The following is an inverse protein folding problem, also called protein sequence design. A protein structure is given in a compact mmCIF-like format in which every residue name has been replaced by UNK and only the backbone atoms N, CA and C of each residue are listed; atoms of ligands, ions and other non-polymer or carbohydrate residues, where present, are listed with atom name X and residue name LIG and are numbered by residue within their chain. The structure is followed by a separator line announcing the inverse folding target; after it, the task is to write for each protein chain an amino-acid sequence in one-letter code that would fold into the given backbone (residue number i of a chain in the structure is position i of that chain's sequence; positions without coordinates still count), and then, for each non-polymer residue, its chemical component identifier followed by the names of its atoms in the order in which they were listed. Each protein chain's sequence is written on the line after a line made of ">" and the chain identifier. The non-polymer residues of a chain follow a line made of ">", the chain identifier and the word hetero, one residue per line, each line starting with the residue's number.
data_IF_066546126440
#
_entry.id   IF_066546126440
#
_cell.length_a   1.000
_cell.length_b   1.000
_cell.length_c   1.000
_cell.angle_alpha   90.00
_cell.angle_beta   90.00
_cell.angle_gamma   90.00
#
_symmetry.space_group_name_H-M   'P 1'
#
loop_
_entity.id
_entity.type
_entity.pdbx_description
1 polymer ?
#
# COMPACT_ATOMS: atom_id res chain seq x y z
N UNK A 1 -7.51 -18.76 -3.61
CA UNK A 1 -7.94 -17.55 -2.45
C UNK A 1 -6.72 -17.30 -2.18
N UNK A 2 -5.96 -16.13 -2.94
CA UNK A 2 -4.20 -15.60 -2.16
C UNK A 2 -4.06 -14.94 -0.51
N UNK A 3 -3.87 -15.48 0.39
CA UNK A 3 -3.97 -15.42 1.88
C UNK A 3 -3.07 -14.46 1.95
N UNK A 4 -2.59 -13.33 1.08
CA UNK A 4 -1.51 -11.97 1.41
C UNK A 4 -1.79 -11.26 2.42
N UNK A 5 -0.79 -11.58 3.85
CA UNK A 5 -1.32 -10.96 4.70
C UNK A 5 -0.31 -9.77 5.10
N UNK A 6 1.01 -10.16 4.54
CA UNK A 6 2.05 -8.81 4.64
C UNK A 6 2.65 -8.56 3.36
N UNK A 7 2.47 -7.16 2.56
CA UNK A 7 2.87 -6.80 1.45
C UNK A 7 4.10 -5.56 2.23
N UNK A 8 5.20 -6.05 1.90
CA UNK A 8 5.99 -5.07 2.10
C UNK A 8 7.39 -5.12 1.26
N UNK A 9 7.44 -3.52 1.00
CA UNK A 9 8.61 -2.80 -0.06
C UNK A 9 9.06 -1.96 0.39
N UNK A 10 10.54 -2.31 1.68
CA UNK A 10 11.24 -1.45 2.31
C UNK A 10 12.37 -1.36 1.14
N UNK A 11 13.15 -0.18 1.31
CA UNK A 11 14.60 0.02 0.78
C UNK A 11 14.98 0.78 2.04
N UNK A 12 16.56 0.59 1.86
CA UNK A 12 17.33 1.32 2.89
C UNK A 12 18.50 1.77 2.35
N UNK A 13 18.59 1.65 0.71
CA UNK A 13 20.11 2.25 -0.08
C UNK A 13 19.40 2.98 -1.41
N UNK A 14 18.45 3.70 -1.19
CA UNK A 14 18.37 4.91 -2.22
C UNK A 14 18.08 4.15 -3.64
N UNK A 15 18.14 3.01 -3.88
CA UNK A 15 17.71 2.53 -5.24
C UNK A 15 16.39 2.02 -5.41
N UNK A 16 15.64 3.12 -6.18
CA UNK A 16 14.38 3.15 -7.13
C UNK A 16 13.19 1.89 -6.28
N UNK A 17 12.48 3.01 -5.02
CA UNK A 17 11.23 2.42 -5.06
C UNK A 17 10.40 1.15 -6.33
N UNK A 18 9.84 0.43 -5.87
CA UNK A 18 9.10 -0.78 -6.83
C UNK A 18 8.17 0.01 -7.28
N UNK A 19 8.19 0.69 -8.72
CA UNK A 19 7.17 1.15 -9.28
C UNK A 19 6.35 0.25 -9.84
N UNK A 20 5.30 -0.46 -9.52
CA UNK A 20 4.78 -1.22 -9.85
C UNK A 20 3.22 -0.37 -10.32
N UNK A 21 3.78 -0.39 -11.98
CA UNK A 21 2.89 0.56 -13.29
C UNK A 21 1.29 -0.02 -13.31
N UNK A 22 1.28 -1.18 -13.32
CA UNK A 22 0.66 -2.12 -13.60
C UNK A 22 -0.04 -3.16 -12.01
N UNK A 23 -1.14 -3.64 -12.03
CA UNK A 23 -1.24 -4.40 -10.74
C UNK A 23 -1.49 -4.22 -9.29
N UNK A 24 -1.52 -3.06 -9.01
CA UNK A 24 -1.50 -1.69 -7.80
C UNK A 24 -3.53 -2.22 -7.76
N UNK A 25 -3.89 -2.42 -9.00
CA UNK A 25 -5.27 -1.72 -8.75
C UNK A 25 -6.45 -2.71 -8.25
N UNK A 26 -5.65 -3.58 -7.25
CA UNK A 26 -6.36 -4.59 -6.41
C UNK A 26 -5.66 -5.12 -5.69
N UNK A 27 -5.60 -4.71 -4.23
CA UNK A 27 -5.38 -5.22 -2.66
C UNK A 27 -6.00 -6.13 -1.83
N UNK A 28 -5.22 -7.13 -1.52
CA UNK A 28 -6.25 -8.42 -0.78
C UNK A 28 -6.77 -7.54 -0.17
N UNK A 29 -8.22 -8.11 0.75
CA UNK A 29 -8.81 -7.83 1.45
C UNK A 29 -8.59 -7.94 2.80
N UNK A 30 -8.16 -9.24 2.71
CA UNK A 30 -7.17 -9.67 3.97
C UNK A 30 -5.75 -9.39 4.38
N UNK A 31 -5.19 -8.30 3.93
CA UNK A 31 -4.01 -7.56 4.13
C UNK A 31 -3.99 -6.86 5.48
N UNK A 32 -2.62 -7.55 6.30
CA UNK A 32 -2.79 -6.77 7.35
C UNK A 32 -1.81 -5.87 7.76
N UNK A 33 -1.03 -5.91 6.77
CA UNK A 33 0.40 -5.15 6.98
C UNK A 33 0.62 -4.94 5.61
N UNK A 34 0.92 -3.54 5.40
CA UNK A 34 1.01 -2.85 4.14
C UNK A 34 2.11 -1.51 4.34
N UNK A 35 3.29 -2.05 3.91
CA UNK A 35 4.66 -1.53 4.43
C UNK A 35 5.16 -0.82 3.15
N UNK A 36 5.47 0.08 2.50
CA UNK A 36 5.55 0.66 1.00
C UNK A 36 6.50 1.76 1.14
N UNK A 37 8.32 1.77 1.49
CA UNK A 37 8.78 2.70 1.13
C UNK A 37 8.85 3.43 -0.08
N UNK A 38 8.65 4.59 -0.46
CA UNK A 38 8.22 5.67 -1.94
C UNK A 38 7.07 4.72 -2.68
N UNK A 39 6.18 4.27 -2.08
CA UNK A 39 5.22 4.43 -2.55
C UNK A 39 4.68 5.12 -3.21
N UNK A 40 4.06 4.64 -5.60
CA UNK A 40 4.50 5.56 -6.06
C UNK A 40 3.22 6.29 -6.35
N UNK A 41 1.72 5.98 -6.09
CA UNK A 41 0.53 6.58 -6.30
C UNK A 41 0.48 7.51 -5.11
N UNK A 42 -0.60 8.82 -5.77
CA UNK A 42 -1.39 9.96 -4.82
C UNK A 42 -1.72 9.17 -3.71
N UNK A 43 -2.66 7.64 -3.70
CA UNK A 43 -3.50 7.74 -3.22
C UNK A 43 -3.59 5.85 -2.90
N UNK A 44 -4.67 5.23 -2.39
CA UNK A 44 -4.51 3.87 -2.30
C UNK A 44 -5.69 3.67 -3.63
N UNK A 45 -5.22 2.28 -3.80
CA UNK A 45 -6.11 1.92 -4.73
C UNK A 45 -7.77 1.68 -4.49
N UNK A 46 -9.01 2.20 -4.53
CA UNK A 46 -10.37 2.53 -4.46
C UNK A 46 -11.00 1.21 -3.82
N UNK A 47 -10.23 0.52 -4.29
CA UNK A 47 -10.96 -1.13 -4.27
C UNK A 47 -10.41 -1.59 -2.76
N UNK A 48 -9.21 -0.84 -2.13
CA UNK A 48 -8.61 -1.46 -1.02
C UNK A 48 -9.83 -1.09 0.24
N UNK A 49 -10.01 -2.03 1.22
CA UNK A 49 -10.56 -1.79 2.24
C UNK A 49 -9.82 -2.11 3.24
N UNK A 50 -9.65 -1.00 4.51
CA UNK A 50 -8.53 -1.29 5.44
C UNK A 50 -9.21 -1.75 6.54
N UNK A 51 -10.49 -2.48 6.77
CA UNK A 51 -11.10 -3.18 7.97
C UNK A 51 -10.45 -3.87 8.72
N UNK A 52 -9.22 -4.49 7.96
CA UNK A 52 -8.34 -5.72 8.36
C UNK A 52 -6.92 -5.39 8.43
N UNK A 53 -6.31 -4.33 8.36
CA UNK A 53 -5.19 -3.51 8.28
C UNK A 53 -5.20 -3.36 10.03
N UNK A 54 -3.66 -3.73 10.00
CA UNK A 54 -3.42 -3.32 11.64
C UNK A 54 -2.12 -2.30 11.36
N UNK A 55 -1.53 -2.71 10.35
CA UNK A 55 -0.09 -1.15 10.00
C UNK A 55 -0.16 -0.73 8.53
N UNK A 56 0.05 0.02 8.42
CA UNK A 56 -0.21 0.81 7.40
C UNK A 56 1.69 1.61 7.61
N UNK A 57 2.72 1.67 6.50
CA UNK A 57 3.70 2.34 6.76
C UNK A 57 3.98 2.97 5.22
N UNK A 58 4.24 3.91 4.64
CA UNK A 58 3.88 4.56 3.19
C UNK A 58 5.33 5.63 3.67
N UNK A 59 6.02 5.17 4.06
CA UNK A 59 7.63 6.40 4.30
C UNK A 59 7.87 6.93 2.91
N UNK A 60 8.05 8.24 2.87
CA UNK A 60 8.76 8.64 1.55
C UNK A 60 7.63 8.20 0.47
N UNK A 61 6.67 8.23 0.85
CA UNK A 61 5.35 8.33 -0.30
C UNK A 61 5.37 9.17 -1.01
N UNK A 62 4.31 9.38 -2.27
CA UNK A 62 3.40 10.18 -2.88
C UNK A 62 2.07 10.60 -2.35
N UNK A 63 1.30 9.94 -1.45
CA UNK A 63 0.61 9.36 -1.08
C UNK A 63 0.11 11.34 -0.39
N UNK A 64 -1.28 11.77 -0.81
CA UNK A 64 -2.04 13.21 -0.58
C UNK A 64 -3.00 13.30 0.31
N UNK A 65 -3.59 11.69 -0.09
CA UNK A 65 -4.69 11.28 0.74
C UNK A 65 -4.59 10.01 1.37
N UNK A 66 -5.38 9.47 1.91
CA UNK A 66 -5.25 7.93 2.44
C UNK A 66 -7.43 7.28 2.08
N UNK A 67 -7.65 8.35 2.86
CA UNK A 67 -9.25 7.99 2.62
C UNK A 67 -10.29 9.26 3.09
N UNK A 68 -11.69 9.27 2.03
CA UNK A 68 -12.47 10.59 2.42
C UNK A 68 -12.96 10.38 3.41
N UNK A 69 -12.67 9.35 4.56
CA UNK A 69 -13.38 10.07 5.85
C UNK A 69 -14.61 9.73 6.62
N UNK A 70 -15.58 8.81 5.26
CA UNK A 70 -16.62 8.27 6.08
C UNK A 70 -16.11 6.28 6.78
N UNK A 71 -16.32 6.29 7.98
CA UNK A 71 -16.50 5.70 8.66
C UNK A 71 -18.20 5.08 8.82
#
# INVERSE_FOLDING_TARGET
>A
MVNLRLLAFRDHEGIKSVSLSRGLDLLPENLRYFLWDGYPLKSLPPTFSPEMLVELSLQDSRVEKLWNGEM
#
